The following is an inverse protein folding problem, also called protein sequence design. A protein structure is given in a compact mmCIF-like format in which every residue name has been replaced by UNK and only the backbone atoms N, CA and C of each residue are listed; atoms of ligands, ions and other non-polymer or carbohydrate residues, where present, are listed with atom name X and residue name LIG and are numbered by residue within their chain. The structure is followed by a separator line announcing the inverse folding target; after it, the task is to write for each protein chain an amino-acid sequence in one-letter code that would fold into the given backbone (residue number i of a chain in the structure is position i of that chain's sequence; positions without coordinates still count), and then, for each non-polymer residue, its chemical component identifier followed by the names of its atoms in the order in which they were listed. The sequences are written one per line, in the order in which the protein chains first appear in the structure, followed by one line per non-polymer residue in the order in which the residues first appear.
data_IF_117098058735
#
_entry.id   IF_117098058735
#
_cell.length_a   1.000
_cell.length_b   1.000
_cell.length_c   1.000
_cell.angle_alpha   90.00
_cell.angle_beta   90.00
_cell.angle_gamma   90.00
#
_symmetry.space_group_name_H-M   'P 1'
#
loop_
_entity.id
_entity.type
_entity.pdbx_description
1 polymer ?
#
# COMPACT_ATOMS: atom_id res chain seq x y z
N UNK A 1 3.95 4.87 3.35
CA UNK A 1 4.36 5.88 3.29
C UNK A 1 5.25 6.35 4.21
N UNK A 2 4.98 6.25 5.68
CA UNK A 2 5.40 6.35 7.37
C UNK A 2 4.71 6.42 8.48
N UNK A 3 5.24 6.77 9.27
CA UNK A 3 4.44 6.48 10.71
C UNK A 3 5.31 7.26 12.00
N UNK A 4 4.74 7.49 13.07
CA UNK A 4 5.58 8.04 14.08
C UNK A 4 6.53 9.10 13.98
N UNK A 5 5.70 10.34 12.62
CA UNK A 5 7.08 11.46 11.97
C UNK A 5 8.59 11.39 11.04
N UNK A 6 7.82 9.91 10.51
CA UNK A 6 8.71 9.73 9.53
C UNK A 6 8.26 8.90 8.19
N UNK A 7 9.01 9.41 7.31
CA UNK A 7 8.69 9.44 5.87
C UNK A 7 9.56 8.90 5.09
N UNK A 8 9.01 7.66 4.08
CA UNK A 8 10.11 7.22 3.38
C UNK A 8 10.73 7.96 2.74
N UNK A 9 10.08 9.02 1.39
CA UNK A 9 10.88 10.27 1.42
C UNK A 9 12.04 10.96 1.49
N UNK A 10 11.60 10.79 3.05
CA UNK A 10 12.28 11.90 4.10
C UNK A 10 14.17 11.29 3.72
N UNK A 11 14.67 10.46 3.04
CA UNK A 11 15.94 9.30 3.46
C UNK A 11 16.31 9.23 4.54
N UNK A 12 15.74 9.53 5.88
CA UNK A 12 16.39 9.10 7.09
C UNK A 12 16.18 7.71 7.42
N UNK A 13 17.94 7.00 7.67
CA UNK A 13 17.84 5.78 8.01
C UNK A 13 17.04 5.56 9.53
N UNK A 14 17.72 6.75 10.49
CA UNK A 14 17.11 6.83 12.13
C UNK A 14 15.42 6.31 12.18
N UNK A 15 14.84 7.31 11.42
CA UNK A 15 13.50 7.32 11.38
C UNK A 15 12.81 5.96 10.93
N UNK A 16 13.33 5.68 9.42
CA UNK A 16 13.02 4.47 8.71
C UNK A 16 13.44 3.03 10.12
N UNK A 17 14.14 2.84 10.79
CA UNK A 17 14.34 2.17 12.19
C UNK A 17 13.54 2.30 13.48
N UNK A 18 12.87 3.45 13.21
CA UNK A 18 12.19 3.60 14.78
C UNK A 18 10.73 3.49 14.09
N UNK A 19 10.31 3.58 12.91
CA UNK A 19 9.51 2.98 12.24
C UNK A 19 9.01 1.42 11.99
N UNK A 20 10.15 0.80 11.87
CA UNK A 20 9.58 -0.58 12.43
C UNK A 20 9.68 -0.95 13.24
N UNK A 21 10.28 -0.50 14.40
CA UNK A 21 10.61 -1.13 15.58
C UNK A 21 8.64 -1.02 16.36
N UNK A 22 8.52 0.46 15.78
CA UNK A 22 7.32 0.87 16.57
C UNK A 22 5.96 0.10 16.25
N UNK A 23 5.29 0.06 14.97
CA UNK A 23 4.40 -0.72 14.06
C UNK A 23 4.34 -2.09 14.42
N UNK A 24 5.09 -2.80 14.84
CA UNK A 24 5.29 -4.16 15.84
C UNK A 24 4.28 -4.04 16.72
N UNK A 25 4.01 -2.57 17.56
CA UNK A 25 2.83 -2.58 18.31
C UNK A 25 1.54 -2.97 18.12
N UNK A 26 1.45 -2.36 16.38
CA UNK A 26 -0.17 -2.62 15.78
C UNK A 26 -0.29 -4.43 14.97
N UNK A 27 0.75 -5.01 15.62
CA UNK A 27 0.79 -6.36 14.97
C UNK A 27 1.65 -6.27 13.55
N UNK A 28 2.14 -5.83 13.30
CA UNK A 28 2.55 -5.62 11.28
C UNK A 28 4.05 -6.09 11.78
N UNK A 29 4.36 -7.48 10.96
CA UNK A 29 5.09 -8.45 11.31
C UNK A 29 6.21 -7.83 9.83
N UNK A 30 5.80 -7.89 9.13
CA UNK A 30 6.56 -7.27 7.58
C UNK A 30 6.20 -5.86 7.04
N UNK A 31 6.85 -5.15 6.42
CA UNK A 31 6.08 -3.68 5.53
C UNK A 31 6.97 -3.68 4.07
N UNK A 32 6.19 -3.17 3.22
CA UNK A 32 7.02 -2.59 2.07
C UNK A 32 6.77 -1.13 2.48
N UNK A 33 7.79 0.07 2.96
CA UNK A 33 8.08 1.44 2.90
C UNK A 33 8.20 1.54 1.57
N UNK A 34 7.18 2.48 1.23
CA UNK A 34 6.47 3.45 -0.10
C UNK A 34 6.53 4.68 -0.03
N UNK A 35 6.98 4.57 -1.42
CA UNK A 35 7.89 6.18 -1.49
C UNK A 35 6.46 7.38 -2.16
N UNK A 36 6.54 8.15 -2.07
CA UNK A 36 5.40 9.20 -2.92
C UNK A 36 6.30 9.57 -4.01
N UNK A 37 5.15 10.42 -5.38
CA UNK A 37 5.54 10.58 -6.29
C UNK A 37 6.71 12.16 -6.05
N UNK A 38 7.81 12.38 -6.55
CA UNK A 38 9.02 13.67 -5.84
C UNK A 38 9.82 13.22 -7.41
N UNK A 39 10.53 14.55 -7.13
CA UNK A 39 12.10 14.53 -7.91
C UNK A 39 12.75 13.73 -8.11
N UNK A 40 13.18 13.19 -9.11
CA UNK A 40 14.62 11.98 -9.09
C UNK A 40 15.46 11.88 -8.26
N UNK A 41 15.83 12.97 -7.77
CA UNK A 41 16.79 13.10 -6.63
C UNK A 41 16.33 12.69 -5.59
N UNK A 42 15.14 13.05 -4.88
CA UNK A 42 13.74 13.13 -3.37
C UNK A 42 14.47 11.15 -4.03
N UNK A 43 13.55 10.67 -4.86
CA UNK A 43 13.16 9.68 -5.00
C UNK A 43 14.44 8.18 -5.04
N UNK A 44 15.55 9.08 -5.19
CA UNK A 44 17.17 8.38 -5.30
C UNK A 44 17.15 8.36 -3.83
N UNK A 45 17.39 9.63 -3.18
CA UNK A 45 17.98 9.20 -1.98
C UNK A 45 17.01 8.63 -1.24
N UNK A 46 15.31 8.26 -1.33
CA UNK A 46 14.72 7.32 -0.94
C UNK A 46 15.30 6.01 -0.53
N UNK A 47 15.42 5.78 -1.67
CA UNK A 47 15.26 3.86 -2.41
C UNK A 47 17.07 4.03 -1.88
N UNK A 48 17.81 4.71 -2.11
CA UNK A 48 18.79 4.56 -1.30
C UNK A 48 19.62 4.14 0.09
N UNK A 49 18.42 5.44 0.60
CA UNK A 49 18.38 5.23 2.23
C UNK A 49 17.55 3.92 2.71
N UNK A 50 16.93 2.86 1.87
CA UNK A 50 15.96 1.88 2.30
C UNK A 50 16.83 0.70 2.45
N UNK A 51 17.71 0.85 1.28
CA UNK A 51 18.44 0.00 1.00
C UNK A 51 19.73 -0.17 1.86
N UNK A 52 20.15 0.63 2.22
CA UNK A 52 21.47 0.92 3.28
C UNK A 52 20.72 0.24 4.60
N UNK A 53 19.53 0.38 5.06
CA UNK A 53 18.82 0.10 6.68
C UNK A 53 18.97 -1.25 6.36
N UNK A 54 18.33 -1.64 5.47
CA UNK A 54 18.55 -2.76 4.86
C UNK A 54 19.64 -3.66 5.13
N UNK A 55 20.87 -3.34 4.92
CA UNK A 55 22.44 -3.61 4.90
C UNK A 55 23.04 -3.82 5.91
N UNK A 56 22.18 -2.38 6.62
CA UNK A 56 23.21 -2.32 8.14
C UNK A 56 22.69 -2.99 8.97
N UNK A 57 21.19 -3.01 8.95
CA UNK A 57 20.67 -4.08 9.88
C UNK A 57 19.37 -3.36 10.82
N UNK A 58 18.08 -3.66 11.05
CA UNK A 58 17.41 -2.81 12.27
C UNK A 58 16.35 -3.96 13.15
N UNK A 59 15.54 -3.03 13.74
CA UNK A 59 14.80 -4.22 14.39
C UNK A 59 13.72 -3.84 13.98
N UNK A 60 12.50 -5.07 14.73
CA UNK A 60 10.92 -4.90 14.58
C UNK A 60 10.37 -5.50 13.46
N UNK A 61 9.88 -5.21 12.43
CA UNK A 61 8.62 -5.40 11.32
C UNK A 61 10.35 -5.73 9.95
N UNK A 62 10.25 -6.26 9.52
CA UNK A 62 10.13 -6.94 8.23
C UNK A 62 10.46 -6.11 7.22
N UNK A 63 11.42 -5.18 6.47
CA UNK A 63 11.52 -5.14 5.55
C UNK A 63 11.73 -5.89 4.45
N UNK A 64 10.42 -6.01 3.64
CA UNK A 64 10.10 -7.24 2.08
C UNK A 64 10.62 -6.59 1.25
N UNK A 65 10.41 -5.48 1.08
CA UNK A 65 11.45 -4.74 0.09
C UNK A 65 10.65 -3.32 -0.37
N UNK A 66 10.18 -2.57 -1.34
CA UNK A 66 9.94 -0.90 -1.23
C UNK A 66 8.81 -1.19 -2.40
N UNK A 67 8.08 -0.42 -1.71
CA UNK A 67 6.35 -0.37 -2.71
C UNK A 67 7.20 1.42 -3.41
N UNK A 68 6.86 1.25 -4.79
CA UNK A 68 7.47 2.56 -5.14
C UNK A 68 6.20 2.80 -5.68
N UNK A 69 5.32 3.92 -5.49
CA UNK A 69 3.87 4.73 -6.01
C UNK A 69 4.03 6.12 -6.45
N UNK A 70 3.97 6.25 -7.69
CA UNK A 70 4.49 6.96 -8.44
C UNK A 70 5.78 6.85 -9.17
N UNK A 71 6.07 7.72 -9.91
CA UNK A 71 5.79 9.18 -10.29
C UNK A 71 4.63 8.71 -11.65
N UNK A 72 4.57 7.01 -11.95
CA UNK A 72 3.72 6.90 -13.35
C UNK A 72 2.23 6.89 -13.00
N UNK A 73 1.80 7.62 -12.84
CA UNK A 73 0.22 7.77 -12.09
C UNK A 73 -0.63 9.01 -13.34
N UNK A 74 -1.87 8.56 -13.17
CA UNK A 74 -2.68 9.87 -14.58
C UNK A 74 -2.60 11.21 -13.28
N UNK A 75 -2.93 11.98 -14.47
CA UNK A 75 -2.96 13.74 -13.48
C UNK A 75 -4.28 13.66 -12.99
N UNK A 76 -5.47 13.16 -13.23
CA UNK A 76 -6.92 13.33 -13.17
C UNK A 76 -6.55 12.64 -11.61
N UNK A 77 -6.50 11.38 -11.68
CA UNK A 77 -6.29 10.83 -10.53
C UNK A 77 -5.54 10.89 -9.17
N UNK A 78 -4.46 11.48 -9.56
CA UNK A 78 -3.14 11.84 -8.87
C UNK A 78 -3.17 12.02 -7.18
N UNK A 79 -4.14 12.24 -6.78
CA UNK A 79 -5.05 12.35 -5.36
C UNK A 79 -3.82 13.12 -4.25
N UNK A 80 -3.51 13.09 -3.70
CA UNK A 80 -2.05 14.06 -2.92
C UNK A 80 -0.81 13.86 -3.52
N UNK A 81 -0.77 13.44 -4.54
CA UNK A 81 1.05 13.14 -5.29
C UNK A 81 0.84 14.43 -5.85
N UNK A 82 2.50 14.89 -5.81
CA UNK A 82 2.77 16.35 -6.49
C UNK A 82 3.17 16.32 -8.14
N UNK A 83 1.85 16.72 -8.63
CA UNK A 83 1.66 16.88 -10.32
C UNK A 83 3.17 17.36 -10.81
N UNK A 84 3.86 17.99 -10.38
CA UNK A 84 4.96 18.39 -11.41
C UNK A 84 5.95 17.29 -11.31
N UNK A 85 6.06 16.56 -10.41
CA UNK A 85 6.78 14.90 -10.67
C UNK A 85 5.72 13.90 -11.27
N UNK A 86 5.19 14.21 -12.09
CA UNK A 86 4.16 13.04 -12.43
C UNK A 86 4.75 12.62 -14.01
N UNK A 87 5.13 11.59 -14.76
CA UNK A 87 5.90 11.01 -15.49
C UNK A 87 5.11 9.61 -16.25
N UNK A 88 5.57 10.00 -17.57
CA UNK A 88 5.44 8.56 -17.97
C UNK A 88 6.55 7.57 -17.64
N UNK A 89 5.61 6.10 -17.43
CA UNK A 89 6.54 4.63 -17.18
C UNK A 89 7.71 5.08 -18.35
N UNK A 90 8.89 4.53 -18.32
CA UNK A 90 9.65 3.90 -18.62
C UNK A 90 11.16 2.80 -18.63
N UNK A 91 10.90 2.04 -19.21
CA UNK A 91 12.25 0.59 -18.68
C UNK A 91 12.94 1.39 -18.04
N UNK A 92 13.48 2.21 -18.76
CA UNK A 92 15.08 2.67 -18.55
C UNK A 92 15.44 3.31 -17.33
N UNK A 93 14.21 4.22 -17.26
CA UNK A 93 14.00 4.95 -15.80
C UNK A 93 13.76 4.13 -14.39
N UNK A 94 13.10 3.29 -14.68
CA UNK A 94 13.06 2.55 -13.48
C UNK A 94 14.19 1.01 -13.40
N UNK A 95 14.84 0.75 -14.27
CA UNK A 95 16.19 0.45 -13.92
C UNK A 95 17.20 1.16 -12.83
N UNK A 96 16.93 2.31 -13.67
CA UNK A 96 18.00 3.33 -12.54
C UNK A 96 17.64 3.14 -11.27
N UNK A 97 16.15 3.35 -10.98
CA UNK A 97 15.76 3.35 -9.67
C UNK A 97 15.73 2.01 -8.78
N UNK A 98 15.64 0.92 -9.70
CA UNK A 98 15.80 -0.20 -9.32
C UNK A 98 17.15 -0.71 -8.89
N UNK A 99 18.00 -0.23 -9.30
CA UNK A 99 19.78 -0.38 -9.45
C UNK A 99 19.76 0.18 -8.37
N UNK A 100 19.29 1.62 -7.80
CA UNK A 100 19.55 2.56 -6.66
C UNK A 100 18.75 1.45 -5.58
N UNK A 101 18.12 1.30 -5.71
CA UNK A 101 17.19 0.40 -4.08
C UNK A 101 18.16 -0.71 -4.40
N UNK A 102 19.48 -1.29 -4.89
CA UNK A 102 19.76 -2.54 -4.86
C UNK A 102 18.72 -3.80 -5.38
N UNK A 103 17.85 -3.72 -5.98
CA UNK A 103 17.33 -4.60 -6.44
C UNK A 103 15.61 -5.03 -5.49
N UNK A 104 15.71 -3.92 -4.27
CA UNK A 104 14.65 -3.83 -3.47
C UNK A 104 13.15 -3.34 -3.71
N UNK A 105 12.92 -2.82 -5.23
CA UNK A 105 11.48 -2.44 -5.51
C UNK A 105 11.11 -3.99 -6.02
N UNK A 106 9.95 -4.42 -5.07
CA UNK A 106 8.98 -5.22 -5.28
C UNK A 106 7.78 -5.15 -5.47
N UNK A 107 7.53 -4.04 -5.34
CA UNK A 107 6.10 -3.81 -5.64
C UNK A 107 5.99 -2.31 -6.50
N UNK A 108 5.28 -1.96 -7.07
CA UNK A 108 5.11 -0.81 -8.03
C UNK A 108 3.33 -0.70 -8.66
N UNK A 109 3.17 1.14 -8.16
CA UNK A 109 1.58 1.26 -8.33
C UNK A 109 1.73 2.15 -9.77
N UNK A 110 1.16 1.62 -10.63
CA UNK A 110 1.46 2.62 -11.89
C UNK A 110 -0.22 2.95 -12.62
N UNK A 111 -0.92 4.09 -13.17
CA UNK A 111 -2.03 4.09 -14.36
C UNK A 111 -1.50 3.21 -15.27
N UNK A 112 -2.16 2.28 -15.92
CA UNK A 112 -2.10 1.32 -16.67
C UNK A 112 -2.65 1.92 -18.24
N UNK A 113 -3.37 2.96 -18.08
CA UNK A 113 -3.72 3.89 -19.87
C UNK A 113 -2.27 4.61 -19.73
N UNK A 114 -1.61 4.85 -18.85
CA UNK A 114 -0.42 5.98 -19.63
C UNK A 114 0.86 4.88 -19.76
N UNK A 115 0.72 3.70 -19.79
CA UNK A 115 2.29 2.48 -19.94
C UNK A 115 1.47 1.91 -21.12
N UNK A 116 2.27 2.75 -22.15
CA UNK A 116 2.49 3.10 -23.79
C UNK A 116 2.64 1.22 -24.03
N UNK A 117 1.89 0.64 -24.82
CA UNK A 117 1.77 -1.10 -25.17
C UNK A 117 1.76 -1.88 -23.88
N UNK A 118 2.08 -1.09 -22.93
CA UNK A 118 2.06 -2.11 -21.24
C UNK A 118 3.07 -2.55 -21.13
N UNK A 119 4.61 -1.67 -21.75
CA UNK A 119 5.67 -2.27 -21.86
C UNK A 119 6.53 -2.44 -20.47
N UNK A 120 6.26 -1.35 -19.64
CA UNK A 120 6.57 -1.70 -18.32
C UNK A 120 6.04 -2.39 -17.29
N UNK A 121 4.95 -2.61 -17.27
CA UNK A 121 4.04 -3.28 -16.73
C UNK A 121 5.08 -5.25 -17.51
N UNK A 122 4.80 -5.39 -18.24
CA UNK A 122 5.11 -6.80 -18.74
C UNK A 122 6.45 -6.50 -18.31
N UNK A 123 7.35 -6.12 -17.94
CA UNK A 123 8.62 -5.59 -17.90
C UNK A 123 9.25 -6.17 -16.68
N UNK A 124 8.25 -5.26 -15.63
CA UNK A 124 7.66 -5.68 -14.15
C UNK A 124 7.45 -6.82 -14.07
N UNK A 125 6.60 -7.26 -14.34
CA UNK A 125 6.06 -9.09 -14.33
C UNK A 125 7.09 -9.89 -14.51
N UNK A 126 7.70 -9.98 -15.41
CA UNK A 126 9.05 -10.88 -16.26
C UNK A 126 10.16 -10.83 -14.98
N UNK A 127 10.30 -9.96 -14.44
CA UNK A 127 11.14 -9.86 -13.42
C UNK A 127 11.03 -9.80 -11.89
N UNK A 128 10.03 -10.24 -11.58
CA UNK A 128 9.52 -10.67 -10.51
C UNK A 128 8.82 -9.20 -9.57
N UNK A 129 8.69 -7.76 -10.23
CA UNK A 129 7.97 -7.32 -9.45
C UNK A 129 6.18 -7.04 -9.86
N UNK A 130 6.04 -7.05 -8.36
CA UNK A 130 4.29 -6.70 -8.44
C UNK A 130 3.71 -5.33 -9.18
N UNK A 131 3.02 -5.07 -10.11
CA UNK A 131 2.29 -4.38 -10.75
C UNK A 131 0.91 -4.32 -10.21
N UNK A 132 0.48 -3.02 -9.42
CA UNK A 132 -0.49 -2.62 -9.03
C UNK A 132 -1.20 -1.52 -9.92
N UNK A 133 -2.30 -1.51 -10.03
CA UNK A 133 -2.91 -0.60 -10.75
C UNK A 133 -3.60 0.68 -9.99
N UNK A 134 -3.23 1.85 -10.30
CA UNK A 134 -3.92 2.69 -9.13
C UNK A 134 -3.63 4.25 -9.39
N UNK A 135 -4.11 5.46 -9.03
CA UNK A 135 -4.40 6.67 -9.50
C UNK A 135 -4.33 7.39 -10.99
N UNK A 136 -5.59 6.64 -11.07
CA UNK A 136 -5.67 5.53 -12.70
C UNK A 136 -6.91 6.13 -13.13
N UNK A 137 -6.85 6.72 -14.82
CA UNK A 137 -8.41 6.83 -15.41
C UNK A 137 -8.58 6.17 -16.02
N UNK A 138 -7.66 4.66 -15.98
CA UNK A 138 -7.81 3.58 -17.05
C UNK A 138 -10.10 3.16 -16.89
N UNK A 139 -10.38 2.80 -17.99
CA UNK A 139 -11.42 2.64 -18.06
C UNK A 139 -11.35 0.70 -18.06
N UNK A 140 -12.84 -0.12 -17.68
CA UNK A 140 -12.48 -0.78 -17.51
C UNK A 140 -11.76 -1.97 -18.54
N UNK A 141 -11.87 -1.53 -19.44
CA UNK A 141 -11.16 -2.52 -20.57
C UNK A 141 -9.31 -2.54 -20.83
N UNK A 142 -8.82 -0.90 -20.13
CA UNK A 142 -7.88 -0.60 -20.14
C UNK A 142 -7.60 -1.34 -18.83
N UNK A 143 -8.21 -1.55 -17.54
CA UNK A 143 -7.49 -2.13 -16.30
C UNK A 143 -7.78 -4.28 -16.87
N UNK A 144 -8.33 -4.33 -17.62
CA UNK A 144 -8.22 -5.65 -18.08
C UNK A 144 -7.25 -6.47 -18.54
N UNK A 145 -6.70 -5.02 -19.54
CA UNK A 145 -5.37 -5.26 -20.45
C UNK A 145 -4.12 -5.16 -20.00
N UNK A 146 -3.93 -4.41 -18.89
CA UNK A 146 -3.07 -4.02 -17.23
C UNK A 146 -2.92 -5.54 -17.06
N UNK A 147 -3.93 -6.10 -16.68
CA UNK A 147 -4.41 -7.53 -16.15
C UNK A 147 -3.48 -8.91 -16.81
N UNK A 148 -3.71 -8.62 -18.45
CA UNK A 148 -3.65 -9.43 -19.40
C UNK A 148 -2.31 -9.14 -19.77
N UNK A 149 -1.53 -7.93 -19.64
CA UNK A 149 0.00 -8.02 -19.58
C UNK A 149 0.82 -8.02 -18.03
N UNK A 150 0.01 -8.03 -17.12
CA UNK A 150 0.82 -8.83 -15.99
C UNK A 150 0.25 -8.29 -14.71
N UNK A 151 0.00 -6.95 -14.62
CA UNK A 151 -0.64 -6.16 -13.46
C UNK A 151 -1.30 -7.11 -12.80
N UNK A 152 -1.06 -7.46 -11.21
CA UNK A 152 -1.77 -8.53 -10.28
C UNK A 152 -2.42 -7.84 -9.06
N UNK A 153 -2.84 -6.62 -8.99
CA UNK A 153 -2.92 -5.86 -7.87
C UNK A 153 -3.92 -4.34 -8.51
N UNK A 154 -4.61 -3.98 -7.62
CA UNK A 154 -5.25 -2.26 -7.72
C UNK A 154 -4.81 -2.16 -6.08
N UNK A 155 -3.97 -0.64 -6.54
CA UNK A 155 -4.03 -0.32 -4.97
C UNK A 155 -4.89 0.60 -4.69
N UNK A 156 -5.61 0.47 -3.05
CA UNK A 156 -6.59 1.21 -2.73
C UNK A 156 -7.62 1.60 -3.05
N UNK A 157 -8.45 0.47 -3.79
CA UNK A 157 -9.93 0.04 -4.31
C UNK A 157 -10.75 1.41 -4.08
N UNK A 158 -11.46 1.97 -4.85
CA UNK A 158 -11.91 3.23 -4.67
C UNK A 158 -11.57 4.60 -4.79
N UNK A 159 -10.14 4.67 -3.74
CA UNK A 159 -9.52 6.04 -4.03
C UNK A 159 -8.77 6.08 -4.98
N UNK A 160 -8.30 7.34 -6.07
CA UNK A 160 -7.83 7.83 -7.01
C UNK A 160 -7.37 6.91 -8.29
N UNK A 161 -9.08 6.79 -8.70
CA UNK A 161 -9.48 5.91 -9.37
C UNK A 161 -10.93 5.97 -10.42
N UNK A 162 -11.35 5.33 -11.50
CA UNK A 162 -12.04 5.30 -11.95
C UNK A 162 -13.64 4.74 -11.52
N UNK A 163 -14.53 4.91 -10.65
CA UNK A 163 -15.33 4.38 -10.10
C UNK A 163 -16.60 3.36 -10.84
N UNK A 164 -17.48 2.96 -9.89
CA UNK A 164 -17.96 1.71 -10.44
C UNK A 164 -18.99 2.78 -10.62
N UNK A 165 -19.67 2.17 -12.11
CA UNK A 165 -21.15 2.41 -12.42
C UNK A 165 -21.35 1.09 -13.45
N UNK A 166 -23.08 0.76 -13.53
CA UNK A 166 -23.37 -0.40 -14.05
C UNK A 166 -23.37 -0.09 -15.41
N UNK A 167 -22.68 1.21 -16.04
CA UNK A 167 -22.93 1.33 -17.72
C UNK A 167 -21.04 1.38 -17.83
N UNK A 168 -20.09 2.37 -16.92
CA UNK A 168 -19.43 2.09 -16.87
C UNK A 168 -18.39 1.88 -16.02
N UNK A 169 -17.93 0.68 -15.80
CA UNK A 169 -17.14 -0.13 -14.75
C UNK A 169 -16.63 0.24 -14.00
N UNK A 170 -15.22 0.88 -15.16
CA UNK A 170 -14.11 1.60 -14.30
C UNK A 170 -13.35 0.92 -13.91
N UNK A 171 -11.98 1.30 -13.40
CA UNK A 171 -11.24 0.47 -13.06
C UNK A 171 -11.76 -0.58 -11.39
N UNK A 172 -12.56 0.27 -10.98
CA UNK A 172 -13.47 -0.42 -9.22
C UNK A 172 -14.21 -1.56 -9.85
N UNK A 173 -14.71 -1.50 -11.14
CA UNK A 173 -15.31 -2.41 -11.89
C UNK A 173 -14.84 -3.76 -12.03
N UNK A 174 -13.31 -3.88 -12.53
CA UNK A 174 -12.34 -4.70 -12.67
C UNK A 174 -11.69 -5.02 -11.63
N UNK A 175 -11.83 -4.45 -10.83
CA UNK A 175 -11.86 -5.18 -9.36
C UNK A 175 -13.07 -6.18 -8.97
N UNK A 176 -13.84 -5.64 -8.96
CA UNK A 176 -14.99 -6.79 -8.06
C UNK A 176 -15.32 -7.79 -9.66
N UNK A 177 -14.95 -7.73 -11.00
CA UNK A 177 -15.49 -8.62 -11.94
C UNK A 177 -14.00 -9.90 -11.75
N UNK A 178 -12.67 -9.88 -11.95
CA UNK A 178 -11.47 -10.12 -12.28
C UNK A 178 -11.21 -10.83 -11.06
N UNK A 179 -11.58 -12.42 -10.96
CA UNK A 179 -10.83 -13.32 -10.04
C UNK A 179 -9.42 -13.54 -10.84
N UNK A 180 -8.79 -13.44 -9.19
CA UNK A 180 -7.15 -13.37 -9.75
C UNK A 180 -6.47 -12.13 -9.44
N UNK A 181 -6.93 -11.30 -9.28
CA UNK A 181 -6.36 -9.74 -9.35
C UNK A 181 -6.23 -9.38 -7.74
N UNK A 182 -5.69 -9.29 -7.09
CA UNK A 182 -5.99 -8.73 -5.89
C UNK A 182 -6.29 -7.20 -5.56
N UNK A 183 -6.95 -6.96 -4.40
CA UNK A 183 -7.00 -5.57 -4.19
C UNK A 183 -6.97 -5.36 -2.86
N UNK A 184 -6.41 -3.75 -2.88
CA UNK A 184 -5.88 -3.18 -1.46
C UNK A 184 -7.18 -2.41 -1.24
N UNK A 185 -7.27 -2.37 0.36
CA UNK A 185 -8.17 -1.30 0.46
C UNK A 185 -7.78 -0.76 1.74
N UNK A 186 -8.14 0.62 1.87
CA UNK A 186 -7.95 1.40 3.54
C UNK A 186 -9.14 0.91 3.92
N UNK A 187 -9.07 0.33 5.23
CA UNK A 187 -9.96 -0.29 6.20
C UNK A 187 -9.99 0.94 7.63
N UNK A 188 -10.17 1.82 7.33
CA UNK A 188 -10.29 2.87 7.86
C UNK A 188 -12.14 3.72 8.31
N UNK A 189 -12.47 3.06 7.41
CA UNK A 189 -14.34 3.81 7.62
C UNK A 189 -14.21 5.14 6.57
N UNK A 190 -13.05 5.72 6.67
CA UNK A 190 -12.86 7.15 6.09
C UNK A 190 -13.00 7.24 4.76
N UNK A 191 -11.87 6.50 4.37
CA UNK A 191 -11.38 6.47 3.11
C UNK A 191 -12.64 5.44 1.66
N UNK A 192 -13.14 4.59 2.97
CA UNK A 192 -14.75 3.81 2.66
C UNK A 192 -15.01 3.46 3.50
N UNK A 193 -16.69 3.33 3.11
CA UNK A 193 -17.83 3.03 4.09
C UNK A 193 -17.24 1.89 4.26
N UNK A 194 -17.80 1.65 5.20
CA UNK A 194 -18.08 -0.26 6.27
C UNK A 194 -19.09 -1.03 5.18
N UNK A 195 -19.90 -0.09 4.42
CA UNK A 195 -20.46 -0.98 3.32
C UNK A 195 -20.15 -0.92 2.33
N UNK A 196 -18.88 -0.48 1.64
CA UNK A 196 -17.69 -0.45 0.30
C UNK A 196 -17.23 -1.55 1.23
N UNK A 197 -16.61 -1.49 1.77
CA UNK A 197 -15.43 -2.04 2.68
C UNK A 197 -16.69 -3.78 2.57
N UNK A 198 -17.35 -4.21 3.27
CA UNK A 198 -18.39 -5.30 3.01
C UNK A 198 -18.94 -5.90 2.04
N UNK A 199 -19.12 -4.52 0.77
CA UNK A 199 -19.27 -5.27 -0.59
C UNK A 199 -18.04 -5.81 -1.53
N UNK A 200 -17.09 -4.68 -1.16
CA UNK A 200 -15.58 -5.21 -1.76
C UNK A 200 -15.17 -6.23 -1.36
N UNK A 201 -15.40 -6.99 -0.33
CA UNK A 201 -14.69 -8.36 0.55
C UNK A 201 -15.62 -9.61 -0.02
N UNK A 202 -17.11 -9.71 -0.34
CA UNK A 202 -18.00 -10.35 -0.84
C UNK A 202 -17.55 -10.22 -2.10
N UNK A 203 -17.54 -9.27 -2.82
CA UNK A 203 -17.14 -9.83 -4.83
C UNK A 203 -15.51 -10.21 -4.66
N UNK A 204 -14.45 -10.09 -3.82
CA UNK A 204 -13.21 -10.45 -3.31
C UNK A 204 -13.08 -12.15 -3.44
N UNK A 205 -14.06 -12.32 -2.37
CA UNK A 205 -13.74 -14.11 -1.06
C UNK A 205 -12.73 -13.19 -0.83
N UNK A 206 -12.48 -14.75 -0.04
CA UNK A 206 -11.53 -14.69 1.14
C UNK A 206 -9.88 -14.96 0.49
N UNK A 207 -9.79 -14.95 -0.47
CA UNK A 207 -8.32 -15.08 -1.50
C UNK A 207 -7.66 -13.80 -2.37
N UNK A 208 -8.27 -12.43 -2.14
CA UNK A 208 -8.04 -12.09 -3.18
C UNK A 208 -8.49 -10.15 -2.29
N UNK A 209 -8.68 -10.22 -1.55
CA UNK A 209 -8.98 -8.97 -0.86
C UNK A 209 -7.75 -8.67 0.08
N UNK A 210 -6.87 -7.76 -0.10
CA UNK A 210 -5.92 -7.46 0.92
C UNK A 210 -6.54 -5.85 1.75
N UNK A 211 -5.87 -6.00 3.03
CA UNK A 211 -5.95 -4.53 3.88
C UNK A 211 -4.78 -4.25 3.93
N UNK A 212 -4.77 -2.59 3.66
CA UNK A 212 -3.47 -2.01 3.87
C UNK A 212 -4.02 -0.48 4.63
N UNK A 213 -3.01 0.18 5.09
CA UNK A 213 -3.37 0.93 5.71
C UNK A 213 -2.68 2.68 5.16
N UNK A 214 -2.04 2.46 4.19
CA UNK A 214 -1.66 3.50 3.46
C UNK A 214 -1.33 4.99 4.43
N UNK A 215 -0.84 4.40 5.57
CA UNK A 215 -0.59 5.21 6.57
C UNK A 215 0.55 6.42 6.13
N UNK A 216 0.22 7.54 6.83
CA UNK A 216 1.37 8.95 6.51
C UNK A 216 2.19 8.76 8.00
N UNK A 217 3.61 9.69 7.75
CA UNK A 217 4.15 10.31 9.26
C UNK A 217 3.27 11.14 9.83
N UNK A 218 1.64 11.21 9.69
CA UNK A 218 0.64 11.78 11.12
C UNK A 218 0.26 10.80 11.78
N UNK A 219 0.38 9.02 11.11
CA UNK A 219 0.14 8.39 12.26
C UNK A 219 0.92 8.16 13.53
N UNK A 220 -0.32 7.90 14.65
CA UNK A 220 0.45 7.90 16.28
C UNK A 220 0.48 9.62 16.76
N UNK A 221 -0.10 10.90 15.89
CA UNK A 221 -0.46 12.01 16.74
C UNK A 221 -1.43 12.23 16.61
N UNK A 222 -1.88 13.56 17.76
CA UNK A 222 -2.87 14.10 18.27
C UNK A 222 -4.04 15.07 17.15
N UNK A 223 -5.16 14.69 17.01
CA UNK A 223 -5.63 15.66 16.10
C UNK A 223 -5.56 17.02 16.31
N UNK A 224 -5.19 17.85 15.34
CA UNK A 224 -5.02 19.41 14.99
C UNK A 224 -3.51 19.44 14.79
N UNK A 225 -3.11 18.41 14.70
CA UNK A 225 -1.72 17.94 14.40
C UNK A 225 -1.18 18.31 12.87
N UNK A 226 -0.58 18.72 11.97
CA UNK A 226 -0.01 19.23 10.72
C UNK A 226 1.29 19.02 10.42
N UNK A 227 1.38 18.75 9.36
CA UNK A 227 2.95 17.94 8.95
C UNK A 227 3.13 18.21 7.45
N UNK A 228 3.86 18.35 6.43
CA UNK A 228 4.69 18.38 5.33
C UNK A 228 4.62 16.97 4.68
N UNK A 229 3.19 16.82 3.58
CA UNK A 229 3.43 15.85 2.86
C UNK A 229 3.53 15.72 1.29
N UNK A 230 4.67 15.17 0.70
CA UNK A 230 4.79 15.37 -0.81
C UNK A 230 5.12 16.64 -1.03
N UNK A 231 5.06 17.85 -0.22
CA UNK A 231 4.96 19.46 -0.50
C UNK A 231 3.79 19.88 -0.04
N UNK A 232 2.59 19.36 -0.03
CA UNK A 232 1.95 19.63 0.78
C UNK A 232 1.37 19.74 2.42
N UNK A 233 0.69 20.77 2.83
CA UNK A 233 0.29 20.54 3.82
C UNK A 233 -0.42 19.69 4.14
N UNK A 234 -0.68 18.96 5.32
CA UNK A 234 -1.47 18.02 6.24
C UNK A 234 -1.67 18.39 7.07
N UNK A 235 -3.45 18.07 7.80
CA UNK A 235 -3.99 17.78 8.95
C UNK A 235 -4.70 17.00 9.35
N UNK A 236 -4.39 16.70 10.31
CA UNK A 236 -5.27 15.30 11.49
C UNK A 236 -6.58 15.73 11.84
N UNK A 237 -7.71 15.32 11.33
CA UNK A 237 -8.66 15.91 11.87
C UNK A 237 -9.15 15.34 13.39
N UNK A 238 -10.22 15.62 14.11
CA UNK A 238 -10.86 15.31 15.32
C UNK A 238 -10.97 12.72 15.18
N UNK A 239 -11.99 12.81 13.53
CA UNK A 239 -11.90 11.44 14.09
C UNK A 239 -10.23 10.63 13.53
N UNK A 240 -9.34 11.10 13.66
CA UNK A 240 -8.13 10.88 13.26
C UNK A 240 -7.78 10.97 11.92
N UNK A 241 -8.63 10.86 10.60
CA UNK A 241 -8.07 11.16 9.41
C UNK A 241 -7.40 12.21 9.28
N UNK A 242 -6.53 12.01 7.92
CA UNK A 242 -5.60 13.25 7.10
C UNK A 242 -5.87 13.75 5.94
N UNK A 243 -6.20 14.38 5.90
CA UNK A 243 -6.41 15.80 4.83
C UNK A 243 -5.55 17.22 4.63
N UNK A 244 -5.55 16.78 3.32
CA UNK A 244 -4.74 18.22 2.87
C UNK A 244 -5.77 19.70 3.09
N UNK A 245 -4.74 20.45 3.58
CA UNK A 245 -5.32 21.82 4.37
C UNK A 245 -6.06 22.60 2.93
N UNK A 246 -5.23 22.61 1.95
CA UNK A 246 -5.78 23.41 0.52
C UNK A 246 -7.07 22.85 0.43
N UNK A 247 -7.02 21.81 -0.02
CA UNK A 247 -8.46 20.80 -0.84
C UNK A 247 -9.47 20.21 0.05
N UNK A 248 -9.03 19.57 1.30
CA UNK A 248 -10.20 19.39 2.50
C UNK A 248 -10.15 18.02 1.98
N UNK A 249 -9.51 17.55 1.12
CA UNK A 249 -9.20 16.20 0.29
C UNK A 249 -8.50 15.23 1.23
N UNK A 250 -8.70 13.85 1.51
CA UNK A 250 -8.04 12.85 2.00
C UNK A 250 -6.53 12.70 1.48
N UNK A 251 -5.52 12.45 2.60
CA UNK A 251 -4.40 12.62 1.88
C UNK A 251 -3.22 11.57 2.29
N UNK A 252 -3.63 9.57 2.12
CA UNK A 252 -3.33 8.73 3.39
C UNK A 252 -3.90 8.26 4.77
N UNK A 253 -3.12 7.76 5.49
CA UNK A 253 -4.08 7.28 6.41
C UNK A 253 -3.80 7.44 8.10
N UNK A 254 -4.11 7.19 8.87
CA UNK A 254 -3.07 7.25 10.56
C UNK A 254 -3.64 6.05 10.99
N UNK A 255 -4.32 5.54 10.57
CA UNK A 255 -4.74 3.75 10.56
C UNK A 255 -3.62 2.91 11.07
N UNK A 256 -4.11 2.18 12.20
CA UNK A 256 -3.34 1.03 12.83
C UNK A 256 -3.96 -0.51 12.04
N UNK A 257 -2.85 -1.11 12.34
CA UNK A 257 -3.79 -2.30 10.98
C UNK A 257 -4.56 -3.48 12.18
N UNK A 258 -4.13 -3.45 13.31
CA UNK A 258 -5.43 -4.25 14.20
C UNK A 258 -7.03 -3.44 14.83
N UNK A 259 -6.32 -1.55 14.17
CA UNK A 259 -7.62 -1.16 14.00
C UNK A 259 -8.75 -1.46 12.76
N UNK A 260 -8.03 -1.35 11.47
CA UNK A 260 -8.49 -2.31 10.33
C UNK A 260 -9.38 -3.55 10.48
N UNK A 261 -8.23 -4.39 11.30
CA UNK A 261 -8.98 -5.35 11.21
C UNK A 261 -10.53 -5.54 12.46
N UNK A 262 -10.70 -5.01 13.47
CA UNK A 262 -11.38 -4.35 13.93
C UNK A 262 -12.78 -4.06 13.21
N UNK A 263 -12.61 -3.17 12.64
CA UNK A 263 -13.45 -2.48 11.97
C UNK A 263 -13.85 -3.26 10.42
N UNK A 264 -13.23 -3.99 9.71
CA UNK A 264 -13.74 -5.12 9.16
C UNK A 264 -14.47 -5.50 10.09
N UNK A 265 -14.62 -6.50 10.95
CA UNK A 265 -15.27 -7.70 11.18
C UNK A 265 -16.47 -7.12 12.32
N UNK A 266 -16.03 -5.84 12.87
CA UNK A 266 -17.18 -5.42 14.16
C UNK A 266 -17.83 -4.54 13.38
N UNK A 267 -17.66 -3.85 12.47
CA UNK A 267 -18.46 -2.79 11.68
C UNK A 267 -18.70 -3.35 9.94
N UNK A 268 -17.94 -3.53 9.65
CA UNK A 268 -18.06 -3.91 7.82
C UNK A 268 -18.80 -5.33 8.28
N UNK A 269 -18.92 -6.34 9.39
CA UNK A 269 -19.31 -7.47 9.48
C UNK A 269 -18.83 -8.40 8.14
N UNK A 270 -17.29 -8.34 8.03
CA UNK A 270 -17.24 -9.12 6.93
C UNK A 270 -15.97 -10.61 7.66
N UNK A 271 -16.61 -11.62 7.24
CA UNK A 271 -16.20 -12.56 7.73
C UNK A 271 -14.89 -12.78 8.26
N UNK A 272 -14.66 -13.54 9.16
CA UNK A 272 -13.13 -13.07 10.26
C UNK A 272 -12.40 -13.75 9.43
N UNK A 273 -12.53 -14.68 8.64
CA UNK A 273 -11.78 -15.26 7.67
C UNK A 273 -11.03 -14.51 6.81
N UNK A 274 -12.26 -13.90 6.24
CA UNK A 274 -11.40 -13.36 4.89
C UNK A 274 -11.01 -11.64 5.12
N UNK A 275 -11.35 -11.45 6.54
CA UNK A 275 -10.13 -10.39 7.21
C UNK A 275 -9.25 -10.54 7.93
N UNK A 276 -8.95 -11.72 8.39
CA UNK A 276 -7.20 -12.28 8.51
C UNK A 276 -6.63 -12.65 7.24
N UNK A 277 -7.27 -13.28 6.04
CA UNK A 277 -6.84 -13.82 5.02
C UNK A 277 -5.97 -12.44 4.56
N UNK A 278 -6.67 -11.52 4.13
CA UNK A 278 -6.45 -9.77 3.57
C UNK A 278 -5.23 -9.50 4.98
N UNK A 279 -5.41 -9.73 6.08
CA UNK A 279 -4.12 -8.84 6.46
C UNK A 279 -2.81 -10.47 6.63
N UNK A 280 -3.19 -11.12 6.45
CA UNK A 280 -1.54 -12.50 6.22
C UNK A 280 -1.16 -12.81 4.75
N UNK A 281 -2.23 -14.14 4.57
CA UNK A 281 -1.53 -14.79 3.63
C UNK A 281 -2.30 -14.44 2.22
N UNK A 282 -3.12 -13.21 2.19
CA UNK A 282 -3.27 -12.53 0.87
C UNK A 282 -1.66 -11.54 0.75
N UNK A 283 -2.16 -10.44 1.11
CA UNK A 283 -0.42 -10.41 0.45
C UNK A 283 0.95 -11.32 0.66
N UNK A 284 0.80 -11.87 1.22
CA UNK A 284 1.83 -13.21 1.28
C UNK A 284 1.74 -13.88 -0.21
N UNK A 285 0.69 -14.09 -0.55
CA UNK A 285 0.83 -14.61 -2.02
C UNK A 285 0.99 -13.96 -2.77
N UNK A 286 0.48 -12.75 -2.89
CA UNK A 286 0.70 -11.13 -3.58
C UNK A 286 1.95 -11.14 -4.47
N UNK A 287 2.69 -11.45 -3.76
CA UNK A 287 4.16 -10.84 -3.09
C UNK A 287 4.98 -11.95 -3.66
N UNK A 288 4.44 -13.46 -3.51
CA UNK A 288 4.77 -14.15 -3.96
C UNK A 288 5.66 -15.26 -2.82
N UNK A 289 5.35 -14.82 -1.55
CA UNK A 289 6.18 -14.80 -0.37
C UNK A 289 5.35 -16.13 0.46
N UNK A 290 4.49 -16.64 -0.28
CA UNK A 290 3.54 -17.41 0.80
C UNK A 290 3.80 -19.45 1.19
N UNK A 291 4.84 -19.27 0.62
CA UNK A 291 5.75 -20.45 1.12
C UNK A 291 6.17 -20.12 2.02
N UNK A 292 6.42 -19.29 3.06
CA UNK A 292 7.23 -18.92 4.38
C UNK A 292 6.56 -18.12 5.23
N UNK A 293 5.46 -16.90 4.67
CA UNK A 293 5.17 -15.90 5.56
C UNK A 293 3.60 -16.24 5.38
N UNK A 294 2.65 -15.56 6.02
CA UNK A 294 1.34 -15.50 6.25
C UNK A 294 0.39 -16.47 6.88
N UNK A 295 1.02 -17.52 7.52
CA UNK A 295 0.77 -18.50 8.15
C UNK A 295 0.98 -19.09 9.15
N UNK A 296 0.79 -19.95 10.10
CA UNK A 296 0.95 -20.63 11.20
C UNK A 296 1.54 -21.99 11.06
N UNK A 297 2.60 -22.31 10.79
CA UNK A 297 2.89 -23.61 9.88
C UNK A 297 4.57 -24.22 10.50
N UNK A 298 4.62 -25.63 10.28
CA UNK A 298 6.39 -25.76 10.38
C UNK A 298 6.94 -25.57 9.06
N UNK A 299 7.96 -25.03 9.06
CA UNK A 299 8.89 -24.60 8.26
C UNK A 299 8.06 -22.68 7.41
N UNK A 300 7.59 -22.36 8.28
CA UNK A 300 6.86 -20.81 8.08
C UNK A 300 8.02 -19.97 9.29
N UNK A 301 8.10 -18.77 8.58
CA UNK A 301 8.57 -17.71 9.50
C UNK A 301 7.92 -17.64 11.17
N UNK A 302 8.36 -17.56 12.01
CA UNK A 302 8.15 -16.98 13.55
C UNK A 302 7.39 -15.73 13.90
N UNK A 303 6.63 -15.44 12.07
CA UNK A 303 6.21 -14.00 12.72
C UNK A 303 4.59 -13.96 13.11
N UNK A 304 4.15 -13.67 14.60
CA UNK A 304 3.07 -14.05 15.66
C UNK A 304 2.14 -12.69 15.81
N UNK A 305 1.04 -13.25 15.71
CA UNK A 305 0.45 -11.56 16.52
C UNK A 305 -0.35 -12.77 17.43
N UNK A 306 -0.40 -12.30 19.07
CA UNK A 306 -1.42 -12.08 20.02
C UNK A 306 -2.50 -11.08 20.17
N UNK A 307 -3.92 -11.01 19.85
CA UNK A 307 -4.23 -10.20 20.17
C UNK A 307 -5.17 -10.44 21.52
N UNK A 308 -5.29 -9.37 21.93
CA UNK A 308 -7.01 -9.35 22.77
C UNK A 308 -8.46 -9.64 22.68
N UNK A 309 -9.54 -9.88 23.21
CA UNK A 309 -10.73 -9.58 22.45
C UNK A 309 -11.50 -8.64 21.58
N UNK A 310 -11.07 -7.26 21.93
CA UNK A 310 -10.94 -6.16 21.61
C UNK A 310 -9.88 -5.52 20.30
N UNK A 311 -9.54 -6.88 19.50
CA UNK A 311 -8.57 -6.60 18.78
C UNK A 311 -6.86 -5.99 19.18
N UNK A 312 -7.37 -5.47 20.62
CA UNK A 312 -5.85 -4.46 20.64
C UNK A 312 -4.49 -5.81 21.15
N UNK A 313 -3.68 -5.44 20.50
CA UNK A 313 -2.27 -6.20 20.34
C UNK A 313 -1.81 -6.52 21.95
N UNK A 314 -1.87 -7.62 21.92
CA UNK A 314 -1.12 -8.20 23.38
C UNK A 314 0.52 -8.68 23.16
N UNK A 315 1.04 -8.66 22.07
CA UNK A 315 2.11 -9.25 21.56
C UNK A 315 2.28 -9.77 20.16
N UNK A 316 3.61 -8.98 19.72
CA UNK A 316 3.64 -9.22 18.52
C UNK A 316 5.47 -9.78 18.41
N UNK A 317 5.62 -10.72 17.66
CA UNK A 317 6.83 -11.40 17.12
C UNK A 317 6.87 -11.95 16.11
N UNK A 318 7.98 -10.88 16.25
CA UNK A 318 8.81 -11.22 14.53
C UNK A 318 9.75 -11.93 14.32
N UNK A 319 10.19 -12.80 13.14
CA UNK A 319 11.75 -13.84 13.20
C UNK A 319 12.85 -13.07 13.77
N UNK A 320 13.17 -13.42 15.06
CA UNK A 320 14.79 -12.97 15.10
C UNK A 320 15.43 -11.54 15.03
N UNK A 321 14.19 -10.25 14.91
CA UNK A 321 14.53 -9.12 14.76
C UNK A 321 14.30 -8.01 16.22
#
# INVERSE_FOLDING_TARGET
HGAYGFDTNDANAQGLRKWTKGIVSEGVTSILPTTITQSKEVLTNALANVAKVVEEGYEGAEILGIHFEGPYLDMEYKGAQPKEYIAKPTIKEFQYYQKVAKGLIKYVTLAPEIDDEHELTEYLFKNGVVVSMGHSAATYEEAIMGFAHGARSQTHVYNGMTPFNHRKNGLVGAAYRVKGMYGEVICDGNHSTVAALYNFFNAKGPDYGIMITDALMAKGFEPGTKFIFGGNEIEIYEDGSAHLVETKGLAGSTLRMNEGLRILVEEAMVPFNYAINACTINPAKCLGIDMHKGRIGVGYDSDLVVLNDDYSVHQTYCLDR
#
